data_IF_242839551997
#
_entry.id   IF_242839551997
#
_cell.length_a   1.000
_cell.length_b   1.000
_cell.length_c   1.000
_cell.angle_alpha   90.00
_cell.angle_beta   90.00
_cell.angle_gamma   90.00
#
_symmetry.space_group_name_H-M   'P 1'
#
loop_
_entity.id
_entity.type
_entity.pdbx_description
1 polymer ?
#
# COMPACT_ATOMS: atom_id res chain seq x y z
N UNK A 1 27.02 -53.98 24.38
CA UNK A 1 26.62 -54.19 23.27
C UNK A 1 25.71 -52.36 23.06
N UNK A 2 26.76 -51.99 22.31
CA UNK A 2 26.18 -50.35 22.40
C UNK A 2 25.82 -50.06 21.05
N UNK A 3 24.45 -49.51 20.98
CA UNK A 3 24.55 -48.95 19.30
C UNK A 3 24.72 -47.73 19.10
N UNK A 4 25.45 -48.62 17.74
CA UNK A 4 25.94 -46.60 16.94
C UNK A 4 24.65 -46.00 16.35
N UNK A 5 24.77 -44.53 16.55
CA UNK A 5 24.14 -43.62 15.64
C UNK A 5 24.47 -43.56 14.46
N UNK A 6 23.66 -43.75 13.58
CA UNK A 6 24.23 -42.85 12.48
C UNK A 6 23.83 -41.40 12.33
N UNK A 7 24.56 -41.12 11.66
CA UNK A 7 24.42 -39.18 11.53
C UNK A 7 23.26 -38.88 10.16
N UNK A 8 22.03 -37.79 11.02
CA UNK A 8 21.05 -37.68 9.99
C UNK A 8 22.28 -36.58 9.42
N UNK A 9 21.70 -36.74 7.60
CA UNK A 9 22.12 -35.51 7.07
C UNK A 9 21.41 -34.84 6.79
N UNK A 10 21.50 -33.56 7.83
CA UNK A 10 20.22 -32.22 7.51
C UNK A 10 20.85 -31.47 5.92
N UNK A 11 20.00 -32.22 5.31
CA UNK A 11 20.20 -31.38 3.54
C UNK A 11 19.38 -29.78 3.63
N UNK A 12 20.27 -28.71 3.89
CA UNK A 12 19.73 -27.64 3.90
C UNK A 12 19.14 -27.38 2.18
N UNK A 13 18.12 -27.44 2.19
CA UNK A 13 17.37 -26.87 0.80
C UNK A 13 17.57 -24.96 0.74
N UNK A 14 18.15 -25.04 0.38
CA UNK A 14 18.80 -23.62 -0.43
C UNK A 14 17.09 -23.14 -1.09
N UNK A 15 16.16 -22.43 -0.39
CA UNK A 15 15.43 -21.97 -1.71
C UNK A 15 15.95 -20.48 -2.42
N UNK A 16 15.81 -20.97 -3.66
CA UNK A 16 15.96 -19.88 -4.57
C UNK A 16 14.66 -19.04 -4.44
N UNK A 17 14.89 -17.84 -3.73
CA UNK A 17 13.87 -16.94 -3.87
C UNK A 17 13.52 -16.37 -5.14
N UNK A 18 12.73 -16.77 -6.08
CA UNK A 18 12.81 -16.34 -7.58
C UNK A 18 12.54 -14.59 -7.21
N UNK A 19 13.28 -13.81 -7.54
CA UNK A 19 12.94 -12.49 -7.64
C UNK A 19 12.20 -11.95 -8.66
N UNK A 20 10.93 -12.03 -7.83
CA UNK A 20 9.61 -11.25 -8.58
C UNK A 20 10.39 -9.83 -9.30
N UNK A 21 10.94 -9.31 -10.20
CA UNK A 21 11.11 -8.29 -10.50
C UNK A 21 10.05 -7.13 -10.19
N UNK A 22 10.33 -6.02 -10.19
CA UNK A 22 9.16 -4.78 -9.16
C UNK A 22 8.64 -4.75 -10.71
N UNK A 23 7.40 -4.89 -10.57
CA UNK A 23 6.42 -4.56 -11.78
C UNK A 23 4.98 -3.37 -11.30
N UNK A 24 4.99 -3.09 -12.25
CA UNK A 24 3.16 -2.04 -11.86
C UNK A 24 2.26 -2.78 -12.08
N UNK A 25 1.58 -2.99 -11.14
CA UNK A 25 0.21 -3.90 -11.42
C UNK A 25 -1.19 -2.93 -10.94
N UNK A 26 -2.05 -3.29 -11.66
CA UNK A 26 -3.19 -1.91 -11.76
C UNK A 26 -4.48 -2.68 -11.00
N UNK A 27 -5.17 -2.25 -10.22
CA UNK A 27 -6.20 -2.70 -9.65
C UNK A 27 -7.07 -2.45 -10.79
N UNK A 28 -8.16 -3.66 -11.08
CA UNK A 28 -8.67 -3.62 -12.73
C UNK A 28 -10.36 -3.46 -12.01
N UNK A 29 -10.70 -3.64 -10.85
CA UNK A 29 -11.89 -3.53 -10.39
C UNK A 29 -13.39 -2.62 -10.49
N UNK A 30 -13.44 -2.23 -10.92
CA UNK A 30 -14.23 -0.82 -11.01
C UNK A 30 -15.26 -0.54 -9.83
N UNK A 31 -15.81 -1.61 -9.11
CA UNK A 31 -16.95 -2.16 -8.13
C UNK A 31 -16.27 -2.15 -6.49
N UNK A 32 -15.18 -2.44 -6.40
CA UNK A 32 -13.94 -2.80 -5.91
C UNK A 32 -14.21 -3.79 -4.94
N UNK A 33 -13.16 -4.13 -3.86
CA UNK A 33 -12.75 -5.63 -3.42
C UNK A 33 -11.86 -5.65 -2.63
N UNK A 34 -11.56 -7.31 -2.33
CA UNK A 34 -10.77 -7.57 -1.83
C UNK A 34 -9.46 -7.36 -2.30
N UNK A 35 -8.54 -6.76 -1.47
CA UNK A 35 -6.98 -6.55 -1.97
C UNK A 35 -6.36 -7.38 -2.36
N UNK A 36 -6.27 -8.78 -1.69
CA UNK A 36 -5.46 -9.86 -1.44
C UNK A 36 -6.63 -10.93 -2.72
N UNK A 37 -7.37 -10.32 -3.14
CA UNK A 37 -7.49 -11.23 -4.37
C UNK A 37 -7.16 -10.88 -5.66
N UNK A 38 -6.38 -11.56 -6.05
CA UNK A 38 -5.50 -11.75 -7.37
C UNK A 38 -6.71 -11.48 -8.84
N UNK A 39 -8.00 -11.96 -9.10
CA UNK A 39 -8.67 -11.60 -10.01
C UNK A 39 -8.99 -9.56 -9.71
N UNK A 40 -8.89 -9.07 -8.63
CA UNK A 40 -8.84 -7.72 -8.64
C UNK A 40 -7.74 -6.68 -9.40
N UNK A 41 -6.27 -7.56 -9.90
CA UNK A 41 -5.28 -6.79 -10.51
C UNK A 41 -4.90 -7.37 -11.92
N UNK A 42 -4.27 -6.78 -12.65
CA UNK A 42 -3.97 -7.21 -13.78
C UNK A 42 -2.97 -8.43 -13.75
N UNK A 43 -2.01 -8.20 -12.81
CA UNK A 43 -0.81 -9.06 -13.31
C UNK A 43 -1.04 -9.99 -11.63
N UNK A 44 -1.50 -10.11 -11.25
CA UNK A 44 -1.42 -10.97 -9.73
C UNK A 44 -1.68 -10.03 -8.46
N UNK A 45 -1.65 -10.21 -7.46
CA UNK A 45 -1.96 -9.17 -5.90
C UNK A 45 -0.01 -9.11 -5.91
N UNK A 46 0.02 -7.16 -5.79
CA UNK A 46 0.99 -6.47 -5.79
C UNK A 46 2.15 -7.09 -4.38
N UNK A 47 2.99 -7.10 -4.76
CA UNK A 47 4.03 -7.79 -3.79
C UNK A 47 4.92 -6.73 -3.12
N UNK A 48 5.92 -6.84 -2.20
CA UNK A 48 6.74 -6.06 -0.99
C UNK A 48 7.67 -5.36 -2.62
N UNK A 49 8.36 -6.01 -3.92
CA UNK A 49 8.90 -5.26 -5.09
C UNK A 49 7.86 -4.15 -5.64
N UNK A 50 6.61 -4.49 -5.53
CA UNK A 50 5.70 -4.04 -6.87
C UNK A 50 5.08 -2.55 -6.35
N UNK A 51 4.76 -2.07 -7.60
CA UNK A 51 4.06 -0.68 -7.62
C UNK A 51 1.99 -1.46 -7.80
N UNK A 52 1.56 -1.16 -6.81
CA UNK A 52 -0.16 -0.92 -7.14
C UNK A 52 -0.65 0.11 -7.58
N UNK A 53 -1.32 0.26 -8.46
CA UNK A 53 -1.98 1.32 -9.41
C UNK A 53 -3.45 1.37 -9.52
N UNK A 54 -3.39 2.59 -8.92
CA UNK A 54 -5.07 2.33 -8.70
C UNK A 54 -5.53 3.89 -9.77
N UNK A 55 -5.97 3.25 -11.51
CA UNK A 55 -6.16 3.76 -12.12
C UNK A 55 -7.77 4.25 -12.58
N UNK A 56 -8.47 3.67 -12.40
CA UNK A 56 -10.26 3.92 -12.53
C UNK A 56 -10.91 4.87 -11.73
N UNK A 57 -11.80 5.22 -12.79
CA UNK A 57 -11.72 6.78 -12.24
C UNK A 57 -13.59 6.87 -11.65
N UNK A 58 -13.83 5.18 -11.01
CA UNK A 58 -14.98 5.16 -10.46
C UNK A 58 -14.41 5.18 -8.95
N UNK A 59 -15.74 5.51 -8.02
CA UNK A 59 -15.66 5.50 -6.69
C UNK A 59 -16.08 3.94 -5.91
N UNK A 60 -14.92 3.23 -5.23
CA UNK A 60 -14.94 1.70 -4.90
C UNK A 60 -14.58 1.30 -3.49
N UNK A 61 -14.48 1.00 -3.17
CA UNK A 61 -13.58 0.23 -1.74
C UNK A 61 -12.77 -0.78 -1.76
N UNK A 62 -11.58 -1.12 -1.27
CA UNK A 62 -10.52 -1.62 -1.40
C UNK A 62 -10.35 -2.04 0.21
N UNK A 63 -10.88 -3.46 -0.01
CA UNK A 63 -10.74 -3.92 1.39
C UNK A 63 -9.59 -4.87 1.49
N UNK A 64 -8.97 -4.94 3.20
CA UNK A 64 -7.87 -5.53 3.63
C UNK A 64 -8.50 -6.47 4.49
N UNK A 65 -8.28 -8.17 3.99
CA UNK A 65 -8.46 -9.42 4.89
C UNK A 65 -7.31 -9.91 5.87
N UNK A 66 -6.08 -9.32 5.25
CA UNK A 66 -4.83 -9.90 5.78
C UNK A 66 -4.34 -8.82 5.61
N UNK A 67 -2.58 -8.85 6.19
CA UNK A 67 -2.24 -7.80 5.78
C UNK A 67 -0.98 -8.04 5.28
N UNK A 68 -0.43 -6.91 4.67
CA UNK A 68 0.02 -6.60 3.07
C UNK A 68 1.24 -5.88 2.96
N UNK A 69 2.28 -5.93 2.11
CA UNK A 69 3.40 -4.80 1.99
C UNK A 69 3.57 -5.05 0.41
N UNK A 70 3.93 -3.88 0.45
CA UNK A 70 4.61 -3.52 -1.16
C UNK A 70 5.23 -2.00 -1.30
N UNK A 71 5.79 -1.92 -2.59
CA UNK A 71 7.09 -1.06 -2.71
C UNK A 71 6.37 0.15 -2.93
N UNK A 72 5.57 0.68 -3.74
CA UNK A 72 4.80 1.97 -3.97
C UNK A 72 2.93 1.72 -4.00
N UNK A 73 2.21 2.72 -3.62
CA UNK A 73 0.53 2.44 -3.58
C UNK A 73 0.79 4.12 -4.76
N UNK A 74 0.40 4.09 -6.12
CA UNK A 74 -0.23 5.51 -6.62
C UNK A 74 -1.94 5.24 -6.82
N UNK A 75 -2.51 6.56 -6.54
CA UNK A 75 -3.99 7.07 -7.05
C UNK A 75 -3.52 7.85 -7.49
N UNK A 76 -4.68 7.68 -8.98
CA UNK A 76 -4.29 8.47 -10.35
C UNK A 76 -5.60 9.29 -10.54
N UNK A 77 -6.88 9.21 -10.25
CA UNK A 77 -7.78 9.44 -9.97
C UNK A 77 -9.35 8.67 -9.44
N UNK A 78 -10.52 9.40 -9.56
CA UNK A 78 -11.36 8.35 -8.81
C UNK A 78 -11.35 8.64 -7.15
N UNK A 79 -12.04 7.80 -6.93
CA UNK A 79 -11.98 8.01 -4.88
C UNK A 79 -12.05 6.44 -4.61
N UNK A 80 -11.04 5.80 -4.01
CA UNK A 80 -10.67 4.90 -3.23
C UNK A 80 -10.93 4.93 -2.19
N UNK A 81 -11.42 3.97 -1.31
CA UNK A 81 -12.08 3.50 0.19
C UNK A 81 -11.41 3.33 0.77
N UNK A 82 -10.22 3.58 1.17
CA UNK A 82 -9.11 2.09 2.01
C UNK A 82 -9.61 2.09 3.07
N UNK A 83 -10.07 0.42 3.27
CA UNK A 83 -10.76 -0.41 4.38
C UNK A 83 -9.81 -1.44 4.85
N UNK A 84 -8.49 -0.95 5.84
CA UNK A 84 -7.53 -2.18 6.32
C UNK A 84 -8.11 -2.87 7.07
N UNK A 85 -9.59 -2.78 8.15
CA UNK A 85 -9.81 -3.29 9.02
C UNK A 85 -9.02 -3.45 10.46
N UNK A 86 -8.71 -4.47 10.42
CA UNK A 86 -8.00 -4.92 11.47
C UNK A 86 -6.24 -5.02 10.87
N UNK A 87 -5.79 -5.34 9.93
CA UNK A 87 -4.74 -5.66 9.45
C UNK A 87 -3.65 -4.33 8.99
N UNK A 88 -2.38 -4.45 9.00
CA UNK A 88 -1.49 -3.80 8.56
C UNK A 88 -1.31 -3.42 6.99
N UNK A 89 -1.24 -2.42 6.37
CA UNK A 89 -0.66 -2.37 4.95
C UNK A 89 0.69 -1.57 5.28
N UNK A 90 1.78 -2.19 4.46
CA UNK A 90 3.23 -1.83 4.95
C UNK A 90 3.83 -0.92 3.44
N UNK A 91 3.52 0.30 3.33
CA UNK A 91 4.32 0.68 1.38
C UNK A 91 6.12 1.38 2.19
N UNK A 92 6.32 0.69 1.50
CA UNK A 92 7.98 0.55 1.98
C UNK A 92 8.96 1.96 1.17
N UNK A 93 8.01 2.49 -0.08
CA UNK A 93 8.84 4.27 -0.69
C UNK A 93 7.21 5.12 -0.74
N UNK A 94 7.05 4.89 -1.63
CA UNK A 94 5.93 5.98 -1.52
C UNK A 94 4.34 5.35 -1.60
N UNK A 95 3.38 6.29 -0.97
CA UNK A 95 1.57 6.15 -0.81
C UNK A 95 1.34 7.54 -1.18
N UNK A 96 1.01 7.67 -2.67
CA UNK A 96 1.06 8.37 -3.23
C UNK A 96 -0.45 9.20 -3.72
N UNK A 97 -1.20 10.11 -3.94
CA UNK A 97 -2.55 10.61 -4.29
C UNK A 97 -2.39 11.56 -5.04
N UNK A 98 -2.92 11.81 -6.25
CA UNK A 98 -3.13 12.52 -7.07
C UNK A 98 -1.77 12.56 -8.16
N UNK A 99 -2.03 11.55 -8.90
CA UNK A 99 -0.75 11.18 -9.31
C UNK A 99 -0.67 11.41 -11.39
N UNK A 100 -2.22 11.88 -11.69
CA UNK A 100 -2.43 12.31 -13.00
C UNK A 100 -2.75 13.72 -13.30
N UNK A 101 -2.09 14.30 -14.40
CA UNK A 101 -2.03 15.89 -14.42
C UNK A 101 -3.51 16.50 -14.93
N UNK A 102 -4.14 16.99 -14.36
CA UNK A 102 -5.22 17.82 -14.49
C UNK A 102 -6.82 17.00 -14.07
N UNK A 103 -6.71 15.94 -13.51
CA UNK A 103 -7.00 14.86 -12.51
C UNK A 103 -7.41 14.97 -11.11
N UNK A 104 -8.41 14.57 -10.57
CA UNK A 104 -8.39 14.70 -8.99
C UNK A 104 -8.60 13.22 -9.03
N UNK A 105 -7.28 12.53 -7.75
CA UNK A 105 -8.08 11.57 -6.95
C UNK A 105 -7.79 11.98 -5.40
N UNK A 106 -9.00 10.74 -5.06
CA UNK A 106 -8.93 10.96 -3.25
C UNK A 106 -8.56 9.25 -2.64
N UNK A 107 -8.56 9.67 -1.60
CA UNK A 107 -8.71 8.17 -0.82
C UNK A 107 -9.42 8.59 0.25
N UNK A 108 -9.87 7.59 0.88
CA UNK A 108 -10.79 7.90 1.76
C UNK A 108 -10.02 6.39 2.91
N UNK A 109 -9.16 6.76 3.87
CA UNK A 109 -9.12 6.21 5.14
C UNK A 109 -9.75 5.54 5.69
N UNK A 110 -10.34 4.31 6.31
CA UNK A 110 -11.23 3.99 7.31
C UNK A 110 -11.82 3.05 8.26
N UNK A 111 -10.30 2.65 8.33
CA UNK A 111 -9.90 1.57 8.90
C UNK A 111 -8.46 1.20 8.99
N UNK A 112 -7.90 0.13 9.73
CA UNK A 112 -6.81 -0.33 10.05
C UNK A 112 -4.95 0.20 10.16
N UNK A 113 -4.23 -0.15 10.08
CA UNK A 113 -3.16 0.40 10.48
C UNK A 113 -2.50 0.50 8.40
N UNK A 114 -2.09 2.09 8.34
CA UNK A 114 -1.15 2.23 6.77
C UNK A 114 0.05 2.31 7.33
N UNK A 115 1.01 1.68 7.14
CA UNK A 115 2.38 2.27 7.69
C UNK A 115 3.20 2.46 6.29
N UNK A 116 3.58 4.00 6.03
CA UNK A 116 4.37 4.36 5.24
C UNK A 116 5.45 4.17 5.58
N UNK A 117 6.54 3.49 6.03
CA UNK A 117 7.69 3.45 6.67
C UNK A 117 8.56 2.46 6.08
N UNK A 118 10.03 2.49 5.94
CA UNK A 118 11.27 1.85 6.28
C UNK A 118 12.32 1.81 6.72
N UNK A 119 13.10 0.75 6.80
CA UNK A 119 14.53 0.96 7.83
C UNK A 119 15.47 2.34 7.56
N UNK A 120 15.00 2.56 6.53
CA UNK A 120 15.87 3.96 6.40
C UNK A 120 15.08 5.14 6.49
N UNK A 121 13.77 5.22 6.90
CA UNK A 121 12.86 6.36 7.29
C UNK A 121 12.87 7.29 6.46
N UNK A 122 12.71 7.04 5.49
CA UNK A 122 12.65 7.72 4.04
C UNK A 122 11.56 7.15 3.25
N UNK A 123 10.49 6.63 4.00
CA UNK A 123 9.75 6.37 3.06
C UNK A 123 7.96 7.35 2.97
N UNK A 124 7.68 7.88 1.69
CA UNK A 124 6.63 8.94 1.51
C UNK A 124 5.51 9.08 1.59
N UNK A 125 4.79 9.54 2.46
CA UNK A 125 3.22 10.03 2.20
C UNK A 125 2.86 10.76 1.45
N UNK A 126 2.87 11.10 0.50
CA UNK A 126 2.86 12.10 -0.78
C UNK A 126 0.91 12.88 -1.45
N UNK A 127 0.36 13.46 -1.17
CA UNK A 127 -0.56 14.35 -1.53
C UNK A 127 -0.48 15.19 -2.47
N UNK A 128 -1.30 14.95 -3.31
CA UNK A 128 -1.01 16.24 -4.56
C UNK A 128 0.24 16.60 -5.08
N UNK A 129 0.56 15.48 -5.92
CA UNK A 129 2.31 15.83 -6.86
C UNK A 129 1.86 16.53 -8.34
N UNK A 130 1.33 15.70 -8.75
CA UNK A 130 0.75 15.66 -10.09
C UNK A 130 0.03 16.37 -10.63
N UNK A 131 -1.41 16.11 -9.92
CA UNK A 131 -2.87 16.61 -10.00
C UNK A 131 -3.27 17.17 -8.59
N UNK A 132 -4.66 16.91 -8.66
CA UNK A 132 -5.33 17.39 -7.87
C UNK A 132 -5.37 16.03 -6.54
N UNK A 133 -4.66 16.08 -5.43
CA UNK A 133 -4.95 14.57 -4.17
C UNK A 133 -5.31 15.38 -2.89
N UNK A 134 -6.75 14.13 -2.68
CA UNK A 134 -6.99 14.17 -1.71
C UNK A 134 -6.75 12.72 -0.87
N UNK A 135 -6.60 13.36 0.84
CA UNK A 135 -6.44 12.14 1.75
C UNK A 135 -7.52 12.34 2.90
N UNK A 136 -8.19 11.77 3.44
CA UNK A 136 -9.84 11.91 3.80
C UNK A 136 -9.27 10.77 5.16
N UNK A 137 -8.81 11.02 6.68
CA UNK A 137 -8.63 10.55 7.43
C UNK A 137 -10.14 10.36 8.39
N UNK A 138 -10.75 9.20 8.05
CA UNK A 138 -12.21 8.92 8.37
C UNK A 138 -12.21 7.75 9.89
N UNK A 139 -11.08 7.52 9.96
CA UNK A 139 -11.07 6.33 11.20
C UNK A 139 -9.50 5.65 10.72
N UNK A 140 -8.93 4.64 11.96
CA UNK A 140 -7.39 3.57 11.86
C UNK A 140 -6.22 4.51 12.20
N UNK A 141 -5.21 4.49 11.67
CA UNK A 141 -4.17 4.63 12.14
C UNK A 141 -3.31 4.59 10.87
N UNK A 142 -2.49 6.24 10.70
CA UNK A 142 -1.93 6.07 9.91
C UNK A 142 -0.45 6.41 10.04
N UNK A 143 0.69 6.00 9.74
CA UNK A 143 1.82 5.94 10.71
C UNK A 143 3.25 6.25 8.93
N UNK A 144 3.96 7.42 9.30
CA UNK A 144 4.29 7.98 8.09
C UNK A 144 5.76 7.97 8.38
N UNK A 145 6.97 7.77 7.67
CA UNK A 145 8.24 8.34 8.12
C UNK A 145 7.77 10.08 7.59
N UNK A 146 7.81 10.42 6.13
CA UNK A 146 7.86 11.67 5.86
C UNK A 146 6.31 11.97 5.23
N UNK A 147 5.94 12.88 5.63
CA UNK A 147 4.48 13.58 4.57
C UNK A 147 4.77 14.72 3.61
N UNK A 148 4.55 14.86 2.40
CA UNK A 148 4.61 15.60 1.47
C UNK A 148 2.88 16.11 1.04
N UNK A 149 2.16 16.94 1.82
CA UNK A 149 1.06 17.28 1.93
C UNK A 149 0.67 18.67 1.42
N UNK A 150 2.20 19.77 1.11
CA UNK A 150 2.10 21.18 0.86
C UNK A 150 1.93 21.80 -0.30
N UNK A 151 1.62 21.33 -1.42
CA UNK A 151 1.24 21.85 -2.78
C UNK A 151 0.09 22.67 -2.51
N UNK A 152 0.21 23.31 -2.00
CA UNK A 152 -1.71 24.19 -1.96
C UNK A 152 -2.88 23.75 -2.33
N UNK A 153 -3.47 24.86 -3.24
CA UNK A 153 -4.43 24.06 -3.83
C UNK A 153 -4.53 22.41 -4.37
N UNK A 154 -3.50 21.99 -4.62
CA UNK A 154 -3.05 20.65 -5.61
C UNK A 154 -3.57 19.48 -4.57
N UNK A 155 -3.31 20.07 -2.84
CA UNK A 155 -3.06 19.31 -1.70
C UNK A 155 -4.22 19.14 -0.92
N UNK A 156 -4.88 18.09 -0.72
CA UNK A 156 -6.26 18.23 0.10
C UNK A 156 -5.56 17.17 1.57
N UNK A 157 -5.36 17.46 2.78
CA UNK A 157 -5.39 16.38 3.65
C UNK A 157 -6.71 16.94 4.94
N UNK A 158 -7.47 15.95 5.20
CA UNK A 158 -9.04 16.49 5.86
C UNK A 158 -8.74 15.20 7.35
N UNK A 159 -8.60 15.50 8.44
CA UNK A 159 -8.58 14.18 9.74
C UNK A 159 -9.81 14.78 10.06
N UNK A 160 -10.72 14.13 9.51
CA UNK A 160 -11.86 13.95 11.09
C UNK A 160 -11.63 13.06 11.94
N UNK A 161 -11.08 11.65 11.78
CA UNK A 161 -10.84 10.52 12.91
C UNK A 161 -10.04 10.15 12.84
N UNK A 162 -9.63 8.74 13.67
CA UNK A 162 -8.20 8.13 13.48
C UNK A 162 -7.19 8.87 13.90
N UNK A 163 -5.69 8.11 13.72
CA UNK A 163 -4.54 8.76 13.99
C UNK A 163 -3.56 9.13 12.60
N UNK A 164 -2.87 10.02 12.76
CA UNK A 164 -1.58 10.72 11.57
C UNK A 164 -0.31 10.56 12.85
N UNK A 165 0.59 9.78 12.68
CA UNK A 165 1.72 10.07 13.63
C UNK A 165 2.98 9.91 12.57
N UNK A 166 3.96 10.11 12.62
CA UNK A 166 5.36 10.30 12.27
C UNK A 166 6.44 9.72 13.29
N UNK A 167 7.45 8.78 12.68
CA UNK A 167 8.41 8.09 12.90
C UNK A 167 9.52 8.66 12.85
N UNK A 168 9.81 9.63 13.91
CA UNK A 168 10.70 11.07 13.98
C UNK A 168 12.16 10.12 14.67
#
# INVERSE_FOLDING_TARGET
>A
MTPMLLPRILAIALALACHAGAGEVFWTNNFGGIYSEPLNWSAGVPGSADTASFTNSSQFPVLFTNAAELHTARFFRGVVTQDIGAALWVVTNRWQVGEATGEAAKVVHTSGVLAVTNAGRSAILEVGRIGTGELDIRGGNIVADVLLATNLARSKLNHSHGSLTFLN
#
